data_IF_007593919965
#
_entry.id   IF_007593919965
#
_cell.length_a   1.000
_cell.length_b   1.000
_cell.length_c   1.000
_cell.angle_alpha   90.00
_cell.angle_beta   90.00
_cell.angle_gamma   90.00
#
_symmetry.space_group_name_H-M   'P 1'
#
loop_
_entity.id
_entity.type
_entity.pdbx_description
1 polymer ?
#
# COMPACT_ATOMS: atom_id res chain seq x y z
N UNK A 1 32.41 -34.68 5.38
CA UNK A 1 31.19 -35.40 6.17
C UNK A 1 30.74 -35.12 7.41
N UNK A 2 29.43 -34.80 7.75
CA UNK A 2 28.17 -35.07 6.82
C UNK A 2 27.31 -33.86 7.11
N UNK A 3 27.04 -32.93 6.54
CA UNK A 3 26.27 -31.58 6.42
C UNK A 3 24.96 -31.71 5.33
N UNK A 4 25.36 -32.76 4.47
CA UNK A 4 24.23 -32.68 3.16
C UNK A 4 23.05 -33.81 3.15
N UNK A 5 23.51 -34.77 4.24
CA UNK A 5 22.07 -35.90 4.14
C UNK A 5 20.43 -35.69 5.08
N UNK A 6 20.94 -34.11 5.65
CA UNK A 6 19.41 -33.63 6.49
C UNK A 6 18.47 -32.60 6.06
N UNK A 7 19.61 -32.23 5.13
CA UNK A 7 18.52 -31.06 4.15
C UNK A 7 17.58 -31.25 3.21
N UNK A 8 18.04 -32.76 2.04
CA UNK A 8 17.25 -33.06 1.69
C UNK A 8 15.60 -34.09 2.21
N UNK A 9 15.59 -34.44 3.46
CA UNK A 9 14.65 -35.10 4.22
C UNK A 9 13.56 -34.22 4.33
N UNK A 10 13.71 -32.89 4.81
CA UNK A 10 13.14 -32.08 5.61
C UNK A 10 12.29 -31.27 4.31
N UNK A 11 12.91 -31.41 2.55
CA UNK A 11 12.34 -30.90 1.81
C UNK A 11 11.41 -31.85 0.51
N UNK A 12 11.22 -33.05 1.31
CA UNK A 12 10.80 -34.15 0.80
C UNK A 12 9.54 -33.88 1.53
N UNK A 13 9.57 -33.85 3.08
CA UNK A 13 8.43 -33.89 4.07
C UNK A 13 7.53 -32.93 3.31
N UNK A 14 7.64 -31.45 2.81
CA UNK A 14 6.50 -30.57 2.69
C UNK A 14 5.58 -31.09 1.45
N UNK A 15 6.57 -31.86 0.80
CA UNK A 15 6.10 -32.17 -0.97
C UNK A 15 4.99 -33.24 -1.06
N UNK A 16 5.19 -34.21 0.09
CA UNK A 16 4.28 -35.43 0.47
C UNK A 16 2.99 -35.24 0.81
N UNK A 17 2.87 -34.03 1.62
CA UNK A 17 1.64 -33.68 2.43
C UNK A 17 0.77 -33.01 1.74
N UNK A 18 1.49 -32.56 0.43
CA UNK A 18 -0.11 -31.55 -0.77
C UNK A 18 -0.01 -33.01 -2.23
N UNK A 19 -0.22 -34.29 -1.87
CA UNK A 19 -1.19 -34.61 -2.62
C UNK A 19 -2.37 -34.09 -2.52
N UNK A 20 -2.80 -33.24 -3.79
CA UNK A 20 -4.24 -33.05 -4.02
C UNK A 20 -5.22 -34.05 -3.92
N UNK A 21 -5.24 -34.33 -2.84
CA UNK A 21 -6.91 -35.48 -2.17
C UNK A 21 -8.00 -34.64 -3.23
N UNK A 22 -8.31 -35.50 -4.65
CA UNK A 22 -9.82 -35.29 -4.85
C UNK A 22 -10.16 -35.22 -3.79
N UNK A 23 -10.27 -33.69 -3.00
CA UNK A 23 -11.92 -34.02 -1.74
C UNK A 23 -13.11 -33.87 -2.59
N UNK A 24 -14.07 -35.46 -2.34
CA UNK A 24 -15.30 -35.32 -2.70
C UNK A 24 -15.91 -33.88 -2.65
N UNK A 25 -16.66 -33.40 -3.32
CA UNK A 25 -17.79 -32.09 -3.10
C UNK A 25 -18.10 -32.37 -2.05
N UNK A 26 -18.14 -31.57 -1.11
CA UNK A 26 -18.51 -31.81 0.68
C UNK A 26 -17.05 -30.49 1.29
N UNK A 27 -17.26 -30.59 2.79
CA UNK A 27 -16.68 -29.63 3.50
C UNK A 27 -15.36 -29.42 3.56
N UNK A 28 -14.96 -28.30 3.05
CA UNK A 28 -13.75 -27.82 2.63
C UNK A 28 -13.26 -28.23 0.95
N UNK A 29 -14.08 -28.08 -0.01
CA UNK A 29 -13.55 -28.63 -0.74
C UNK A 29 -13.14 -27.56 -1.98
N UNK A 30 -13.03 -26.05 -1.73
CA UNK A 30 -12.79 -24.96 -1.80
C UNK A 30 -11.55 -24.38 -0.95
N UNK A 31 -11.44 -25.18 0.04
CA UNK A 31 -10.16 -24.34 1.34
C UNK A 31 -9.12 -23.86 0.50
N UNK A 32 -8.56 -24.40 -0.47
CA UNK A 32 -7.40 -23.64 -1.07
C UNK A 32 -7.38 -22.80 -2.29
N UNK A 33 -8.49 -22.74 -2.71
CA UNK A 33 -8.81 -21.60 -3.49
C UNK A 33 -9.05 -20.32 -2.43
N UNK A 34 -9.94 -20.24 -1.69
CA UNK A 34 -10.12 -19.70 -0.41
C UNK A 34 -9.06 -19.26 0.25
N UNK A 35 -8.05 -19.36 0.80
CA UNK A 35 -6.63 -19.40 1.10
C UNK A 35 -6.18 -18.30 0.34
N UNK A 36 -6.32 -18.58 -1.06
CA UNK A 36 -5.40 -17.76 -2.04
C UNK A 36 -6.16 -16.20 -2.25
N UNK A 37 -7.05 -16.24 -2.47
CA UNK A 37 -8.44 -15.42 -2.69
C UNK A 37 -8.32 -14.54 -1.13
N UNK A 38 -8.64 -15.19 -0.11
CA UNK A 38 -8.04 -13.89 1.61
C UNK A 38 -6.02 -13.71 1.53
N UNK A 39 -5.76 -13.90 0.83
CA UNK A 39 -4.50 -13.32 1.09
C UNK A 39 -4.49 -12.15 0.37
N UNK A 40 -5.49 -11.89 -0.72
CA UNK A 40 -6.11 -10.74 -1.17
C UNK A 40 -6.90 -10.12 -0.78
N UNK A 41 -7.97 -10.60 0.09
CA UNK A 41 -8.61 -9.65 0.89
C UNK A 41 -8.31 -8.73 2.32
N UNK A 42 -7.12 -9.58 2.70
CA UNK A 42 -6.24 -9.12 3.55
C UNK A 42 -5.51 -7.88 3.57
N UNK A 43 -4.99 -7.63 2.34
CA UNK A 43 -4.24 -6.45 1.74
C UNK A 43 -5.54 -5.29 1.49
N UNK A 44 -6.70 -5.45 1.95
CA UNK A 44 -7.82 -4.55 2.03
C UNK A 44 -7.75 -2.93 2.69
N UNK A 45 -6.85 -3.38 4.03
CA UNK A 45 -6.04 -2.71 5.07
C UNK A 45 -5.11 -2.11 5.41
N UNK A 46 -4.14 -2.70 4.03
CA UNK A 46 -2.66 -2.64 3.64
C UNK A 46 -2.38 -0.94 3.51
N UNK A 47 -1.50 -0.42 4.14
CA UNK A 47 -0.92 0.68 4.06
C UNK A 47 0.29 1.25 3.22
N UNK A 48 0.51 1.75 1.98
CA UNK A 48 1.05 1.49 0.55
C UNK A 48 1.77 2.47 1.09
N UNK A 49 1.97 3.94 2.43
CA UNK A 49 2.78 4.54 2.54
C UNK A 49 3.72 3.89 3.53
N UNK A 50 3.27 3.12 4.37
CA UNK A 50 4.60 2.51 5.54
C UNK A 50 4.91 1.25 4.42
N UNK A 51 4.30 0.64 4.08
CA UNK A 51 4.43 -0.69 3.38
C UNK A 51 5.83 -0.40 1.70
N UNK A 52 6.05 0.61 1.69
CA UNK A 52 6.57 0.95 -0.20
C UNK A 52 7.82 1.70 0.84
N UNK A 53 8.03 1.95 1.85
CA UNK A 53 9.11 3.19 2.42
C UNK A 53 8.91 4.54 1.59
N UNK A 54 8.06 5.14 1.59
CA UNK A 54 8.11 6.22 2.01
C UNK A 54 8.74 6.85 3.48
N UNK A 55 10.57 7.28 3.28
CA UNK A 55 10.69 8.05 4.54
C UNK A 55 10.68 9.01 4.42
N UNK A 56 9.98 9.25 6.16
CA UNK A 56 9.52 10.47 6.66
C UNK A 56 10.69 11.66 6.74
N UNK A 57 10.99 12.36 5.39
CA UNK A 57 11.94 13.28 5.76
C UNK A 57 11.61 14.27 6.42
N UNK A 58 12.07 15.05 7.46
CA UNK A 58 11.52 16.23 8.30
C UNK A 58 12.37 17.64 7.65
N UNK A 59 12.23 18.92 8.10
CA UNK A 59 12.59 19.49 7.91
C UNK A 59 13.71 19.90 9.18
N UNK A 60 13.59 19.11 10.29
CA UNK A 60 14.41 19.10 10.99
C UNK A 60 16.27 19.04 10.63
N UNK A 61 16.93 18.27 10.23
CA UNK A 61 17.70 18.36 9.61
C UNK A 61 18.05 19.23 8.87
N UNK A 62 17.86 19.74 8.07
CA UNK A 62 18.01 20.87 7.36
C UNK A 62 17.61 22.50 7.99
N UNK A 63 17.12 22.40 9.02
CA UNK A 63 17.27 23.61 9.98
C UNK A 63 18.18 23.43 10.71
N UNK A 64 19.03 22.28 11.31
CA UNK A 64 20.30 22.37 12.00
C UNK A 64 21.14 22.47 10.75
N UNK A 65 21.34 22.11 9.54
CA UNK A 65 22.19 22.73 9.00
C UNK A 65 22.31 23.78 8.72
N UNK A 66 21.55 24.56 8.65
CA UNK A 66 20.94 26.13 8.51
C UNK A 66 21.46 26.90 9.56
N UNK A 67 20.77 26.33 10.98
CA UNK A 67 21.98 27.13 12.17
C UNK A 67 22.73 27.23 12.24
N UNK A 68 24.07 25.49 11.95
CA UNK A 68 25.36 25.83 12.02
C UNK A 68 25.54 26.65 10.88
N UNK A 69 24.92 26.49 9.30
CA UNK A 69 26.01 27.61 8.64
C UNK A 69 25.31 29.30 9.39
N UNK A 70 24.61 29.75 10.00
CA UNK A 70 24.46 30.94 10.50
C UNK A 70 25.51 31.39 11.54
N UNK A 71 25.39 30.14 12.06
CA UNK A 71 26.62 29.86 13.34
C UNK A 71 28.20 30.38 13.23
N UNK A 72 28.60 29.58 11.84
CA UNK A 72 29.46 29.98 11.29
C UNK A 72 29.84 31.27 10.35
N UNK A 73 29.23 31.45 10.22
CA UNK A 73 29.01 33.07 9.33
C UNK A 73 29.82 34.16 9.71
N UNK A 74 30.26 35.04 9.28
CA UNK A 74 31.52 36.06 9.97
C UNK A 74 30.22 36.89 10.68
N UNK A 75 30.75 37.81 12.35
CA UNK A 75 30.32 37.96 12.63
C UNK A 75 29.65 39.11 12.35
N UNK A 76 29.69 40.12 11.24
CA UNK A 76 29.15 41.42 10.77
C UNK A 76 28.14 40.98 9.33
N UNK A 77 27.78 39.83 9.27
CA UNK A 77 26.89 38.59 8.28
C UNK A 77 25.38 38.23 9.87
N UNK A 78 26.31 38.03 10.91
CA UNK A 78 25.41 37.06 11.57
C UNK A 78 24.47 38.94 12.74
N UNK A 79 25.61 39.13 12.78
CA UNK A 79 24.71 40.71 13.85
C UNK A 79 23.98 41.22 12.92
N UNK A 80 23.36 40.99 11.61
CA UNK A 80 22.22 41.85 11.08
C UNK A 80 20.98 40.88 11.54
N UNK A 81 20.83 39.91 11.36
CA UNK A 81 19.64 38.78 11.76
C UNK A 81 19.22 39.48 13.49
N UNK A 82 18.01 39.58 13.73
CA UNK A 82 17.39 39.98 14.95
C UNK A 82 17.54 38.23 15.92
N UNK A 83 17.45 38.83 17.43
CA UNK A 83 17.62 37.88 18.47
C UNK A 83 15.78 37.19 18.16
N UNK A 84 15.25 37.78 18.16
CA UNK A 84 13.75 37.33 18.61
C UNK A 84 12.97 37.56 17.39
N UNK A 85 11.87 36.30 17.17
CA UNK A 85 10.94 36.60 15.76
C UNK A 85 11.54 36.47 14.42
N UNK A 86 10.49 35.45 13.86
CA UNK A 86 11.23 35.95 12.29
C UNK A 86 10.68 37.61 11.73
N UNK A 87 11.98 38.08 11.31
CA UNK A 87 10.89 39.51 11.06
C UNK A 87 10.73 39.92 9.44
N UNK A 88 10.05 40.47 9.20
CA UNK A 88 9.21 40.58 7.39
C UNK A 88 10.15 41.38 6.70
N UNK A 89 9.44 41.09 5.38
CA UNK A 89 10.02 41.58 4.37
C UNK A 89 10.52 43.16 3.99
N UNK A 90 9.73 43.68 4.89
CA UNK A 90 10.25 45.34 5.31
C UNK A 90 11.16 45.70 6.00
N UNK A 91 11.52 44.53 7.06
CA UNK A 91 13.05 44.76 8.11
C UNK A 91 13.64 44.08 7.43
N UNK A 92 14.06 43.38 6.55
CA UNK A 92 15.33 42.85 5.43
C UNK A 92 15.69 43.74 4.58
N UNK A 93 14.75 44.45 4.09
CA UNK A 93 15.47 45.83 3.27
C UNK A 93 15.75 47.09 4.14
N UNK A 94 15.15 47.39 5.63
CA UNK A 94 15.89 48.12 6.39
C UNK A 94 16.76 47.77 7.10
N UNK A 95 17.09 46.37 7.19
CA UNK A 95 18.04 46.32 8.73
C UNK A 95 19.56 45.40 7.91
N UNK A 96 19.14 44.74 6.68
CA UNK A 96 20.90 44.58 6.22
C UNK A 96 21.00 43.75 4.68
N UNK A 97 19.71 44.01 3.84
CA UNK A 97 19.67 43.18 2.32
C UNK A 97 20.24 44.12 1.83
N UNK A 98 19.66 45.70 1.84
CA UNK A 98 20.16 46.92 1.40
C UNK A 98 21.34 46.75 0.65
N UNK A 99 21.99 47.12 -0.35
CA UNK A 99 23.16 47.29 -1.40
C UNK A 99 23.88 46.01 -1.29
N UNK A 100 23.51 45.02 -1.08
CA UNK A 100 24.01 43.84 -1.22
C UNK A 100 24.26 43.01 -2.88
N UNK A 101 25.15 42.65 -3.45
CA UNK A 101 24.99 42.31 -5.07
C UNK A 101 24.30 41.44 -4.86
N UNK A 102 23.45 40.62 -4.06
CA UNK A 102 22.61 39.82 -4.10
C UNK A 102 21.37 39.98 -3.19
N UNK A 103 20.47 41.33 -3.56
CA UNK A 103 19.52 41.18 -2.21
C UNK A 103 18.53 40.91 -2.29
N UNK A 104 18.01 40.19 -3.82
CA UNK A 104 16.94 39.59 -3.91
C UNK A 104 16.93 38.26 -3.05
N UNK A 105 18.50 37.20 -3.50
CA UNK A 105 18.48 36.22 -2.40
C UNK A 105 18.45 36.34 -1.28
N UNK A 106 19.11 37.63 -0.75
CA UNK A 106 19.13 37.58 0.74
C UNK A 106 18.04 38.29 0.93
N UNK A 107 17.07 38.86 0.68
CA UNK A 107 15.79 39.24 1.09
C UNK A 107 14.78 37.59 0.93
N UNK A 108 14.70 36.80 0.58
CA UNK A 108 13.91 35.91 0.30
C UNK A 108 14.65 34.67 1.31
N UNK A 109 16.00 34.68 1.74
CA UNK A 109 16.03 34.05 2.73
C UNK A 109 16.35 34.76 4.32
N UNK A 110 15.83 36.28 4.49
CA UNK A 110 15.63 37.12 5.43
C UNK A 110 15.16 36.21 6.72
N UNK A 111 13.79 35.46 6.76
CA UNK A 111 12.85 35.36 7.73
C UNK A 111 13.58 33.87 7.95
N UNK A 112 13.94 33.20 6.85
CA UNK A 112 14.44 31.80 7.57
C UNK A 112 16.00 31.97 8.60
N UNK A 113 17.09 33.02 8.02
CA UNK A 113 18.11 32.90 8.90
C UNK A 113 17.98 33.57 10.31
N UNK A 114 16.95 34.68 10.23
CA UNK A 114 16.31 35.07 11.60
C UNK A 114 16.16 34.22 12.14
N UNK A 115 15.20 33.25 11.86
CA UNK A 115 14.89 32.03 12.79
C UNK A 115 15.81 31.21 13.27
N UNK A 116 16.21 30.85 12.09
CA UNK A 116 18.25 29.76 12.53
C UNK A 116 18.81 30.62 13.56
N UNK A 117 18.48 31.60 13.66
CA UNK A 117 19.61 32.54 14.84
C UNK A 117 18.72 32.46 16.19
N UNK A 118 17.17 32.83 16.09
CA UNK A 118 16.47 33.19 17.12
C UNK A 118 16.35 31.53 17.78
N UNK A 119 16.55 30.36 17.06
CA UNK A 119 16.18 29.13 17.53
C UNK A 119 17.60 28.69 17.94
N UNK A 120 18.88 29.07 16.98
CA UNK A 120 20.28 28.13 17.82
C UNK A 120 20.19 29.12 19.17
N UNK A 121 20.07 30.27 19.40
CA UNK A 121 20.16 31.10 20.74
C UNK A 121 19.44 30.35 21.74
N UNK A 122 18.10 29.55 21.73
CA UNK A 122 17.29 28.82 22.10
C UNK A 122 18.33 27.68 22.69
N UNK A 123 18.49 26.93 21.72
CA UNK A 123 19.57 25.63 22.05
C UNK A 123 20.76 26.01 22.38
N UNK A 124 21.44 27.10 22.41
CA UNK A 124 22.97 27.47 23.21
C UNK A 124 22.63 27.68 24.72
N UNK A 125 21.14 27.64 25.11
CA UNK A 125 21.01 27.42 26.39
C UNK A 125 21.25 26.26 27.02
N UNK A 126 20.79 25.32 26.47
CA UNK A 126 21.09 23.88 26.99
C UNK A 126 22.17 22.85 26.34
N UNK A 127 22.67 23.47 24.94
CA UNK A 127 23.86 23.08 24.30
C UNK A 127 24.83 23.80 23.91
N UNK A 128 25.62 24.19 25.27
CA UNK A 128 26.70 25.76 25.01
C UNK A 128 27.44 25.43 24.00
N UNK A 129 27.37 24.24 23.69
CA UNK A 129 28.99 24.34 22.45
C UNK A 129 27.90 24.63 20.80
N UNK A 130 26.88 24.81 21.00
CA UNK A 130 26.73 25.88 20.35
C UNK A 130 26.55 26.99 19.84
N UNK A 131 27.38 27.65 20.86
CA UNK A 131 27.00 29.07 21.08
C UNK A 131 28.15 30.05 20.03
N UNK A 132 27.34 30.67 19.21
CA UNK A 132 28.43 31.32 17.75
C UNK A 132 29.46 31.94 18.97
N UNK A 133 29.18 32.92 19.45
CA UNK A 133 30.02 33.56 20.48
C UNK A 133 31.34 32.79 21.19
N UNK A 134 31.22 31.29 21.31
CA UNK A 134 32.61 30.54 21.80
C UNK A 134 33.21 29.97 20.22
N UNK A 135 32.57 30.36 18.69
CA UNK A 135 33.44 29.24 17.91
C UNK A 135 34.36 30.64 17.39
N UNK A 136 35.72 29.80 17.28
CA UNK A 136 36.64 30.80 16.94
C UNK A 136 36.84 30.60 15.09
N UNK A 137 36.04 31.56 14.98
CA UNK A 137 35.81 31.87 13.73
C UNK A 137 37.37 32.54 12.61
N UNK A 138 38.61 33.09 13.57
CA UNK A 138 39.36 33.44 12.89
C UNK A 138 40.88 32.06 12.83
N UNK A 139 40.67 31.25 13.17
CA UNK A 139 41.55 29.78 13.15
C UNK A 139 41.96 29.40 11.39
N UNK A 140 42.74 29.27 10.98
CA UNK A 140 43.53 28.80 9.68
C UNK A 140 42.27 27.54 9.68
N UNK A 141 41.95 27.54 8.37
CA UNK A 141 40.86 26.62 7.45
C UNK A 141 39.34 27.46 7.89
N UNK A 142 39.31 28.20 8.75
CA UNK A 142 37.76 28.46 9.25
C UNK A 142 36.90 28.73 8.19
N UNK A 143 37.58 29.37 7.23
CA UNK A 143 37.05 29.75 5.78
C UNK A 143 36.90 29.26 4.91
N UNK A 144 37.11 27.81 5.01
CA UNK A 144 36.82 26.79 4.24
C UNK A 144 35.63 25.98 4.93
N UNK A 145 35.95 25.78 5.89
CA UNK A 145 34.66 25.07 6.34
C UNK A 145 32.97 25.77 6.74
N UNK A 146 32.82 27.56 6.99
CA UNK A 146 31.70 28.50 6.41
C UNK A 146 32.18 27.85 4.89
N UNK A 147 32.59 27.92 3.98
CA UNK A 147 32.46 28.08 2.60
C UNK A 147 31.85 25.94 2.06
N UNK A 148 32.36 25.67 3.13
CA UNK A 148 31.59 24.12 2.90
C UNK A 148 29.97 24.04 3.37
N UNK A 149 29.89 24.89 4.74
CA UNK A 149 28.60 24.81 5.43
C UNK A 149 27.66 25.35 4.63
N UNK A 150 28.08 26.31 3.97
CA UNK A 150 27.09 27.18 2.80
C UNK A 150 26.53 26.66 2.01
N UNK A 151 27.55 25.79 0.83
CA UNK A 151 27.12 24.44 0.29
C UNK A 151 26.87 23.35 0.57
N UNK A 152 26.65 22.53 1.78
CA UNK A 152 25.55 21.61 2.18
C UNK A 152 24.27 22.53 2.69
N UNK A 153 24.36 23.65 3.41
CA UNK A 153 22.99 24.29 3.78
C UNK A 153 22.66 24.40 2.18
N UNK A 154 22.67 24.69 0.89
CA UNK A 154 22.42 25.29 -0.16
C UNK A 154 21.73 23.66 -0.91
N UNK A 155 22.90 22.63 -0.51
CA UNK A 155 22.49 21.05 -1.17
C UNK A 155 21.23 20.86 -0.33
N UNK A 156 21.42 20.60 1.01
CA UNK A 156 20.02 20.01 1.87
C UNK A 156 18.97 20.66 1.50
N UNK A 157 19.04 21.98 1.16
CA UNK A 157 17.61 22.99 0.83
C UNK A 157 17.07 22.68 -0.59
N UNK A 158 18.06 21.98 -1.25
CA UNK A 158 17.45 21.85 -2.93
C UNK A 158 16.93 20.50 -2.50
N UNK A 159 17.48 19.41 -1.75
CA UNK A 159 17.08 18.27 -1.91
C UNK A 159 15.86 17.80 -1.33
N UNK A 160 15.32 18.94 -0.26
CA UNK A 160 14.27 19.32 0.85
C UNK A 160 12.99 19.55 -0.26
N UNK A 161 13.52 20.72 -0.73
CA UNK A 161 12.24 20.92 -2.00
C UNK A 161 12.47 20.32 -2.80
N UNK A 162 12.98 19.38 -3.55
CA UNK A 162 12.48 18.47 -4.79
C UNK A 162 11.95 17.26 -4.07
N UNK A 163 12.51 16.97 -2.80
CA UNK A 163 11.59 15.82 -2.17
C UNK A 163 9.86 16.62 -2.19
N UNK A 164 9.85 17.72 -1.48
CA UNK A 164 8.32 18.09 -1.12
C UNK A 164 7.93 18.50 -2.66
N UNK A 165 8.08 18.59 -3.28
CA UNK A 165 7.89 19.32 -4.30
C UNK A 165 7.98 18.74 -5.63
N UNK A 166 8.31 17.16 -5.71
CA UNK A 166 7.92 16.05 -6.82
C UNK A 166 8.08 15.55 -6.55
N UNK A 167 9.10 14.74 -5.14
CA UNK A 167 8.95 13.55 -4.52
C UNK A 167 7.46 13.09 -3.96
N UNK A 168 7.20 13.45 -3.30
CA UNK A 168 6.48 13.33 -2.48
C UNK A 168 5.22 13.42 -2.77
N UNK A 169 4.63 14.21 -3.49
CA UNK A 169 3.52 14.68 -4.43
C UNK A 169 3.60 13.13 -5.49
N UNK A 170 4.32 12.63 -5.77
CA UNK A 170 4.25 11.35 -6.79
C UNK A 170 4.36 10.06 -6.21
N UNK A 171 4.72 10.13 -4.87
CA UNK A 171 4.70 9.02 -4.18
C UNK A 171 3.29 8.79 -3.49
N UNK A 172 2.51 9.97 -3.17
CA UNK A 172 0.97 10.00 -2.79
C UNK A 172 0.26 9.45 -3.91
N UNK A 173 0.40 9.69 -4.86
CA UNK A 173 -0.49 9.88 -6.08
C UNK A 173 -0.09 8.20 -5.95
N UNK A 174 0.66 7.33 -6.44
CA UNK A 174 1.11 6.55 -6.77
C UNK A 174 0.52 5.54 -5.50
N UNK A 175 0.77 5.91 -4.70
CA UNK A 175 -0.05 5.24 -3.15
C UNK A 175 -1.48 5.16 -3.10
N UNK A 176 -1.81 5.91 -3.83
CA UNK A 176 -3.61 6.53 -3.91
C UNK A 176 -3.66 5.37 -5.04
N UNK A 177 -2.74 5.38 -6.22
CA UNK A 177 -3.65 4.60 -7.40
C UNK A 177 -3.45 2.93 -6.77
N UNK A 178 -2.42 2.74 -6.39
CA UNK A 178 -2.68 1.16 -5.66
C UNK A 178 -3.13 1.18 -5.06
N UNK A 179 -4.21 1.66 -3.66
CA UNK A 179 -4.77 1.45 -2.76
C UNK A 179 -6.37 1.39 -3.92
N UNK A 180 -6.45 2.63 -4.94
CA UNK A 180 -7.25 2.25 -5.99
C UNK A 180 -7.48 1.11 -7.03
N UNK A 181 -6.56 0.35 -7.31
CA UNK A 181 -6.31 -0.74 -7.76
C UNK A 181 -6.72 -2.13 -7.14
N UNK A 182 -6.34 -2.10 -5.57
CA UNK A 182 -6.56 -3.50 -4.62
C UNK A 182 -8.72 -3.27 -4.40
N UNK A 183 -8.85 -2.23 -4.20
CA UNK A 183 -10.49 -1.89 -3.91
C UNK A 183 -10.90 -1.72 -5.37
N UNK A 184 -10.78 -1.81 -6.65
CA UNK A 184 -11.15 -2.26 -7.90
C UNK A 184 -11.55 -3.91 -7.90
N UNK A 185 -9.95 -4.09 -7.03
CA UNK A 185 -9.69 -5.99 -7.49
C UNK A 185 -10.88 -6.28 -6.55
N UNK A 186 -11.34 -6.04 -5.10
CA UNK A 186 -11.60 -6.81 -4.46
C UNK A 186 -13.03 -6.44 -4.41
N UNK A 187 -13.54 -5.59 -4.96
CA UNK A 187 -14.93 -5.05 -4.97
C UNK A 187 -15.51 -4.87 -6.50
N UNK A 188 -14.78 -4.51 -7.49
CA UNK A 188 -15.01 -4.59 -8.79
C UNK A 188 -15.03 -3.25 -9.28
N UNK A 189 -14.53 -2.96 -10.84
CA UNK A 189 -13.99 -1.77 -10.85
C UNK A 189 -14.80 -0.42 -10.92
N UNK A 190 -13.82 1.06 -9.97
CA UNK A 190 -14.92 2.03 -9.80
C UNK A 190 -15.46 1.74 -8.64
N UNK A 191 -15.66 0.82 -7.63
CA UNK A 191 -16.30 0.36 -6.31
C UNK A 191 -15.16 0.02 -5.49
N UNK A 192 -15.25 0.92 -4.04
CA UNK A 192 -14.61 0.95 -2.88
C UNK A 192 -15.12 -0.02 -1.66
N UNK A 193 -16.05 0.03 -1.41
CA UNK A 193 -16.24 -1.01 -0.53
C UNK A 193 -17.82 -1.77 -1.25
N UNK A 194 -18.13 -3.18 -0.69
CA UNK A 194 -19.14 -4.12 -0.47
C UNK A 194 -20.18 -3.54 -0.49
N UNK A 195 -21.43 -2.96 -0.51
CA UNK A 195 -22.78 -3.11 -0.05
C UNK A 195 -23.77 -4.03 -0.36
N UNK A 196 -23.49 -4.61 -1.00
CA UNK A 196 -24.25 -5.65 -1.22
C UNK A 196 -25.54 -5.58 -2.42
N UNK A 197 -25.56 -4.30 -2.72
CA UNK A 197 -26.06 -3.64 -3.85
C UNK A 197 -25.60 -3.40 -5.46
N UNK A 198 -24.37 -3.73 -5.30
CA UNK A 198 -23.12 -3.58 -6.57
C UNK A 198 -23.15 -4.86 -7.70
N UNK A 199 -23.76 -4.26 -8.85
CA UNK A 199 -23.51 -5.37 -9.92
C UNK A 199 -22.15 -5.35 -10.75
N UNK A 200 -21.19 -4.61 -9.97
CA UNK A 200 -19.93 -4.42 -10.79
C UNK A 200 -18.93 -5.13 -9.74
N UNK A 201 -19.23 -5.68 -8.35
CA UNK A 201 -18.84 -6.26 -7.14
C UNK A 201 -19.70 -8.11 -7.76
N UNK A 202 -20.27 -8.34 -8.13
CA UNK A 202 -20.98 -9.98 -8.64
C UNK A 202 -22.48 -9.97 -9.69
N UNK A 203 -22.84 -10.61 -9.88
CA UNK A 203 -24.29 -10.36 -11.13
C UNK A 203 -25.16 -10.29 -10.70
N UNK A 204 -25.80 -9.51 -10.83
CA UNK A 204 -27.62 -9.17 -10.78
C UNK A 204 -28.21 -10.01 -9.75
N UNK A 205 -27.81 -11.10 -9.58
CA UNK A 205 -28.65 -12.55 -8.71
C UNK A 205 -30.06 -13.14 -9.22
N UNK A 206 -29.58 -14.14 -9.96
CA UNK A 206 -30.41 -14.67 -11.26
C UNK A 206 -30.34 -15.82 -10.64
N UNK A 207 -29.64 -16.45 -11.23
CA UNK A 207 -29.46 -18.16 -10.60
C UNK A 207 -27.38 -18.16 -10.66
N UNK A 208 -27.72 -18.63 -9.05
CA UNK A 208 -26.03 -19.19 -9.03
C UNK A 208 -25.15 -19.06 -10.45
N UNK A 209 -25.41 -20.32 -11.48
CA UNK A 209 -25.22 -20.57 -12.72
C UNK A 209 -25.05 -19.48 -13.66
N UNK A 210 -25.45 -18.58 -13.17
CA UNK A 210 -25.60 -17.24 -13.80
C UNK A 210 -24.42 -16.39 -13.77
N UNK A 211 -24.80 -15.96 -12.00
CA UNK A 211 -24.21 -15.10 -11.38
C UNK A 211 -22.39 -15.36 -10.98
N UNK A 212 -21.87 -16.67 -10.95
CA UNK A 212 -21.01 -17.44 -11.00
C UNK A 212 -20.26 -17.54 -12.25
N UNK A 213 -20.74 -17.54 -13.21
CA UNK A 213 -20.00 -17.59 -14.97
C UNK A 213 -19.96 -16.94 -15.42
N UNK A 214 -18.87 -16.29 -16.20
CA UNK A 214 -18.28 -15.04 -16.99
C UNK A 214 -20.10 -14.70 -17.89
N UNK A 215 -20.01 -13.52 -18.29
CA UNK A 215 -19.52 -12.33 -17.64
C UNK A 215 -19.70 -11.89 -16.03
N UNK A 216 -20.55 -12.35 -15.14
CA UNK A 216 -20.47 -12.03 -13.77
C UNK A 216 -19.49 -12.57 -12.97
N UNK A 217 -18.71 -13.56 -13.23
CA UNK A 217 -17.87 -14.62 -12.68
C UNK A 217 -16.46 -13.70 -12.95
N UNK A 218 -15.36 -13.17 -12.24
CA UNK A 218 -14.30 -12.73 -11.89
C UNK A 218 -14.53 -11.16 -12.30
N UNK A 219 -15.51 -10.37 -11.71
CA UNK A 219 -15.49 -9.31 -11.97
C UNK A 219 -14.84 -8.01 -10.12
N UNK A 220 -14.99 -9.46 -9.75
CA UNK A 220 -14.28 -8.71 -8.00
C UNK A 220 -13.74 -10.49 -7.57
N UNK A 221 -12.80 -10.29 -6.61
CA UNK A 221 -12.27 -10.98 -5.35
C UNK A 221 -13.49 -11.62 -4.47
N UNK A 222 -14.61 -10.70 -4.11
CA UNK A 222 -15.71 -10.39 -3.35
C UNK A 222 -16.69 -11.74 -3.69
N UNK A 223 -17.03 -11.24 -5.45
CA UNK A 223 -17.83 -11.75 -5.96
C UNK A 223 -17.64 -13.01 -6.49
N UNK A 224 -16.15 -13.53 -6.65
CA UNK A 224 -15.22 -15.06 -6.54
C UNK A 224 -15.72 -16.16 -5.28
N UNK A 225 -15.26 -15.30 -3.97
CA UNK A 225 -15.15 -16.05 -3.00
C UNK A 225 -16.72 -16.15 -2.39
N UNK A 226 -17.63 -15.17 -3.12
CA UNK A 226 -19.16 -15.25 -2.73
C UNK A 226 -19.45 -16.59 -3.63
N UNK A 227 -18.90 -16.69 -4.71
CA UNK A 227 -19.66 -18.19 -5.54
C UNK A 227 -18.47 -19.23 -5.10
N UNK A 228 -17.77 -19.09 -4.62
CA UNK A 228 -16.79 -20.46 -4.14
C UNK A 228 -17.54 -20.72 -2.66
N UNK A 229 -18.14 -19.70 -1.80
CA UNK A 229 -18.04 -20.02 -0.64
C UNK A 229 -19.42 -20.13 0.33
N UNK A 230 -20.04 -19.00 -0.42
CA UNK A 230 -22.03 -19.21 -0.13
C UNK A 230 -22.10 -20.11 -0.54
N UNK A 231 -23.43 -20.85 0.40
CA UNK A 231 -24.50 -21.56 0.27
C UNK A 231 -25.45 -21.36 0.73
N UNK A 232 -26.83 -21.68 -0.59
CA UNK A 232 -28.06 -21.09 -0.26
C UNK A 232 -29.03 -22.66 0.42
N UNK A 233 -30.11 -22.09 0.82
CA UNK A 233 -31.00 -23.20 1.22
C UNK A 233 -30.97 -24.63 0.36
N UNK A 234 -30.90 -24.60 -0.70
CA UNK A 234 -30.54 -25.25 -1.66
C UNK A 234 -29.75 -26.77 -1.15
N UNK A 235 -28.43 -26.18 -1.19
CA UNK A 235 -26.91 -27.24 -0.31
C UNK A 235 -26.55 -26.55 0.95
N UNK A 236 -27.61 -26.08 2.21
CA UNK A 236 -27.48 -25.61 3.25
C UNK A 236 -26.31 -26.88 4.39
N UNK A 237 -26.63 -27.97 4.04
CA UNK A 237 -25.54 -29.01 4.63
C UNK A 237 -23.88 -28.72 4.41
N UNK A 238 -23.49 -28.08 2.97
CA UNK A 238 -22.27 -28.05 2.67
C UNK A 238 -21.47 -26.69 3.15
N UNK A 239 -20.38 -26.93 3.37
CA UNK A 239 -19.09 -26.00 3.97
C UNK A 239 -18.00 -25.93 3.15
N UNK A 240 -17.97 -25.47 1.88
CA UNK A 240 -17.40 -25.41 0.62
C UNK A 240 -15.81 -24.71 0.92
N UNK A 241 -15.68 -23.81 1.75
CA UNK A 241 -14.50 -23.23 2.07
C UNK A 241 -14.57 -23.64 3.72
N UNK A 242 -14.92 -24.63 4.19
CA UNK A 242 -14.82 -24.99 5.43
C UNK A 242 -15.42 -24.05 6.77
N UNK A 243 -16.23 -23.45 5.90
CA UNK A 243 -17.34 -22.60 7.70
C UNK A 243 -18.40 -22.31 6.67
N UNK A 244 -19.96 -22.39 7.92
CA UNK A 244 -21.02 -21.79 7.42
C UNK A 244 -21.35 -20.51 6.85
N UNK A 245 -21.75 -19.95 5.98
CA UNK A 245 -22.84 -19.09 5.57
C UNK A 245 -24.12 -18.56 6.00
N UNK A 246 -23.98 -18.60 7.14
CA UNK A 246 -25.68 -19.02 8.03
C UNK A 246 -26.77 -17.49 6.84
N UNK A 247 -26.01 -16.75 6.78
CA UNK A 247 -27.41 -15.59 6.04
C UNK A 247 -27.41 -16.04 4.49
N UNK A 248 -26.65 -16.27 3.47
CA UNK A 248 -27.04 -16.99 2.33
C UNK A 248 -28.00 -18.24 2.69
N UNK A 249 -27.44 -19.18 3.05
CA UNK A 249 -28.63 -20.59 3.52
C UNK A 249 -29.83 -20.11 4.18
N UNK A 250 -30.10 -19.25 4.33
CA UNK A 250 -31.71 -19.24 4.94
C UNK A 250 -32.24 -18.64 3.91
N UNK A 251 -32.05 -18.85 2.83
CA UNK A 251 -32.81 -17.90 1.67
C UNK A 251 -32.45 -18.83 0.20
N UNK A 252 -33.03 -18.70 -0.75
CA UNK A 252 -32.82 -19.39 -2.05
C UNK A 252 -31.94 -18.51 -3.14
N UNK A 253 -31.03 -18.78 -3.32
CA UNK A 253 -29.98 -18.01 -4.25
C UNK A 253 -30.82 -17.06 -4.76
N UNK A 254 -32.04 -17.02 -5.71
CA UNK A 254 -32.16 -16.00 -6.60
C UNK A 254 -32.90 -14.96 -5.74
N UNK A 255 -33.16 -15.41 -4.33
CA UNK A 255 -33.76 -14.17 -3.19
C UNK A 255 -33.02 -13.73 -2.47
N UNK A 256 -31.66 -13.62 -2.18
CA UNK A 256 -30.40 -13.13 -1.49
C UNK A 256 -31.05 -11.67 -1.73
N UNK A 257 -31.12 -11.37 -1.02
CA UNK A 257 -31.33 -9.49 -0.49
C UNK A 257 -29.94 -9.14 -0.43
N UNK A 258 -29.95 -8.04 -0.31
CA UNK A 258 -29.08 -7.05 0.23
C UNK A 258 -28.17 -7.19 1.47
N UNK A 259 -29.18 -7.86 2.43
CA UNK A 259 -29.11 -7.57 4.13
C UNK A 259 -28.01 -9.26 4.42
N UNK A 260 -28.45 -10.00 3.30
CA UNK A 260 -28.24 -11.36 3.07
C UNK A 260 -26.65 -11.70 2.49
N UNK A 261 -26.36 -10.22 1.58
CA UNK A 261 -25.70 -10.89 0.76
C UNK A 261 -23.83 -9.96 1.87
N UNK A 262 -24.37 -8.77 2.65
CA UNK A 262 -23.82 -8.25 3.19
C UNK A 262 -23.54 -9.20 4.46
N UNK A 263 -23.99 -9.50 5.11
CA UNK A 263 -23.79 -10.93 6.18
C UNK A 263 -23.06 -11.97 5.97
N UNK A 264 -23.27 -12.45 4.46
CA UNK A 264 -22.36 -13.75 3.90
C UNK A 264 -20.86 -12.97 4.12
N UNK A 265 -20.93 -11.86 3.18
CA UNK A 265 -19.47 -11.27 3.03
C UNK A 265 -18.92 -11.14 4.47
N UNK A 266 -19.55 -10.90 5.70
CA UNK A 266 -18.84 -10.45 6.63
C UNK A 266 -18.30 -12.25 7.15
N UNK A 267 -19.25 -13.09 7.26
CA UNK A 267 -19.13 -14.40 7.23
C UNK A 267 -17.87 -14.63 6.65
N UNK A 268 -17.42 -14.34 4.79
CA UNK A 268 -16.30 -14.69 4.10
C UNK A 268 -15.20 -13.86 5.10
N UNK A 269 -15.16 -13.00 5.12
CA UNK A 269 -14.50 -12.15 5.65
C UNK A 269 -13.83 -12.46 7.09
N UNK A 270 -14.76 -12.66 7.89
CA UNK A 270 -14.48 -12.94 8.98
C UNK A 270 -13.58 -14.00 9.26
N UNK A 271 -13.84 -14.99 8.07
CA UNK A 271 -13.40 -16.52 7.83
C UNK A 271 -11.47 -16.12 7.44
N UNK A 272 -11.44 -15.28 6.68
CA UNK A 272 -10.27 -14.90 6.15
C UNK A 272 -9.09 -14.22 7.04
N UNK A 273 -9.91 -13.71 8.06
CA UNK A 273 -8.76 -12.82 9.51
C UNK A 273 -8.30 -14.08 10.05
N UNK A 274 -8.88 -15.18 9.88
CA UNK A 274 -7.55 -16.40 10.71
C UNK A 274 -6.69 -17.25 9.82
N UNK A 275 -6.35 -16.18 8.58
CA UNK A 275 -5.20 -16.30 8.13
C UNK A 275 -3.49 -15.39 8.47
N UNK A 276 -2.48 -15.51 8.30
CA UNK A 276 -1.32 -14.62 8.39
C UNK A 276 -1.92 -13.34 7.42
N UNK A 277 -1.61 -12.12 7.60
CA UNK A 277 -1.87 -10.96 6.73
C UNK A 277 -0.34 -10.63 6.04
N UNK A 278 -0.70 -10.94 4.84
CA UNK A 278 0.64 -10.85 3.95
C UNK A 278 1.22 -8.74 3.89
N UNK A 279 2.09 -9.05 3.93
CA UNK A 279 2.62 -7.46 3.52
C UNK A 279 2.46 -7.44 1.79
N UNK A 280 1.68 -5.57 1.93
CA UNK A 280 1.73 -5.64 0.47
C UNK A 280 3.22 -5.08 0.08
N UNK A 281 4.15 -5.96 -1.32
CA UNK A 281 4.84 -5.81 -1.70
C UNK A 281 4.80 -6.47 -3.19
N UNK A 282 5.19 -5.92 -4.09
CA UNK A 282 5.36 -6.15 -5.33
C UNK A 282 5.48 -8.21 -5.55
N UNK A 283 6.37 -8.57 -4.52
CA UNK A 283 6.40 -10.04 -4.38
C UNK A 283 5.59 -10.95 -3.82
N UNK A 284 4.86 -10.30 -2.76
CA UNK A 284 3.40 -10.47 -2.45
C UNK A 284 1.87 -10.70 -3.69
N UNK A 285 1.94 -9.63 -4.12
CA UNK A 285 0.90 -9.13 -5.51
C UNK A 285 1.02 -10.42 -6.37
N UNK A 286 2.43 -11.00 -6.95
CA UNK A 286 3.12 -11.53 -7.92
C UNK A 286 2.66 -12.82 -7.39
N UNK A 287 3.03 -13.96 -6.15
CA UNK A 287 2.85 -14.20 -5.48
C UNK A 287 0.71 -15.00 -5.86
N UNK A 288 0.39 -14.01 -5.03
CA UNK A 288 -1.19 -14.24 -4.90
C UNK A 288 -1.73 -14.83 -6.30
N UNK A 289 -1.08 -14.02 -7.52
CA UNK A 289 -1.52 -14.09 -8.61
C UNK A 289 -0.69 -15.40 -9.42
N UNK A 290 0.42 -15.79 -8.94
CA UNK A 290 0.73 -16.83 -9.77
C UNK A 290 0.10 -18.41 -8.89
N UNK A 291 0.01 -17.69 -7.52
CA UNK A 291 -1.00 -19.11 -6.82
C UNK A 291 -2.19 -19.21 -7.68
N UNK A 292 -3.30 -18.26 -7.72
CA UNK A 292 -4.57 -18.03 -8.25
C UNK A 292 -4.04 -18.81 -9.79
N UNK A 293 -3.41 -18.36 -10.28
CA UNK A 293 -3.55 -19.15 -11.82
C UNK A 293 -3.28 -20.32 -11.65
N UNK A 294 -2.28 -21.01 -11.03
CA UNK A 294 -1.87 -22.41 -11.15
C UNK A 294 -3.01 -23.11 -10.22
N UNK A 295 -4.64 -22.81 -9.50
CA UNK A 295 -5.61 -22.96 -8.97
C UNK A 295 -6.99 -23.20 -10.11
N UNK A 296 -6.09 -22.44 -11.48
CA UNK A 296 -6.98 -22.58 -12.68
C UNK A 296 -7.19 -24.25 -13.30
N UNK A 297 -8.49 -24.53 -13.35
CA UNK A 297 -8.51 -25.65 -13.88
C UNK A 297 -9.06 -25.55 -15.46
N UNK A 298 -8.49 -26.32 -16.38
CA UNK A 298 -9.17 -26.55 -17.69
C UNK A 298 -10.22 -27.82 -18.20
N UNK A 299 -10.92 -27.55 -18.74
CA UNK A 299 -12.32 -28.58 -19.03
C UNK A 299 -11.73 -28.47 -20.69
N UNK A 300 -11.49 -29.71 -20.60
CA UNK A 300 -11.02 -29.93 -22.00
C UNK A 300 -12.46 -30.17 -22.95
N UNK A 301 -13.19 -30.74 -22.56
CA UNK A 301 -14.71 -31.04 -22.98
C UNK A 301 -15.60 -29.72 -23.30
N UNK A 302 -14.76 -28.50 -23.79
CA UNK A 302 -15.44 -27.41 -23.57
C UNK A 302 -14.70 -26.23 -24.70
N UNK A 303 -15.70 -26.40 -25.44
CA UNK A 303 -15.01 -25.26 -26.87
C UNK A 303 -15.06 -23.63 -26.45
N UNK A 304 -14.07 -23.19 -25.98
CA UNK A 304 -13.63 -21.99 -25.79
C UNK A 304 -14.51 -20.75 -26.77
N UNK A 305 -14.67 -20.98 -27.52
CA UNK A 305 -15.81 -20.20 -28.21
C UNK A 305 -17.36 -19.99 -27.78
N UNK A 306 -17.43 -20.78 -27.30
CA UNK A 306 -19.32 -21.22 -26.36
C UNK A 306 -19.19 -20.80 -24.96
N UNK A 307 -17.91 -21.58 -24.42
CA UNK A 307 -17.82 -22.13 -22.77
C UNK A 307 -16.90 -21.55 -22.33
N UNK A 308 -16.34 -21.70 -20.83
CA UNK A 308 -15.39 -21.63 -19.63
C UNK A 308 -14.81 -22.62 -20.27
N UNK A 309 -13.17 -22.00 -20.80
CA UNK A 309 -11.83 -22.63 -21.14
C UNK A 309 -11.31 -22.73 -19.26
N UNK A 310 -11.49 -22.14 -18.65
CA UNK A 310 -11.02 -22.22 -16.98
C UNK A 310 -12.23 -21.73 -16.53
N UNK A 311 -12.09 -22.33 -14.73
CA UNK A 311 -12.87 -22.33 -13.56
C UNK A 311 -11.91 -22.73 -12.35
N UNK A 312 -12.21 -22.12 -11.58
CA UNK A 312 -11.84 -22.15 -10.04
C UNK A 312 -12.72 -22.70 -9.27
N UNK A 313 -12.06 -23.53 -8.15
CA UNK A 313 -13.20 -24.27 -7.32
C UNK A 313 -13.61 -25.32 -7.61
N UNK A 314 -14.15 -26.38 -6.97
CA UNK A 314 -14.51 -27.51 -7.16
C UNK A 314 -16.12 -27.93 -7.25
N UNK A 315 -16.87 -28.82 -8.20
CA UNK A 315 -17.80 -28.52 -8.92
C UNK A 315 -18.96 -29.57 -8.06
N UNK A 316 -20.50 -28.96 -7.48
CA UNK A 316 -21.57 -29.79 -7.23
C UNK A 316 -22.40 -29.77 -8.62
N UNK A 317 -22.34 -30.72 -9.26
CA UNK A 317 -23.46 -30.49 -10.37
C UNK A 317 -23.43 -30.19 -11.83
N UNK A 318 -22.96 -31.21 -12.56
CA UNK A 318 -23.28 -30.55 -13.99
C UNK A 318 -23.45 -29.44 -15.03
N UNK A 319 -24.01 -28.18 -14.25
CA UNK A 319 -24.66 -27.10 -14.88
C UNK A 319 -24.04 -25.93 -14.60
N UNK A 320 -22.87 -25.79 -14.28
CA UNK A 320 -21.95 -24.82 -13.40
C UNK A 320 -20.79 -24.85 -14.06
N UNK A 321 -20.75 -25.04 -15.54
CA UNK A 321 -19.53 -24.90 -15.81
C UNK A 321 -18.82 -23.47 -16.33
N UNK A 322 -17.92 -22.98 -14.68
CA UNK A 322 -17.53 -21.64 -14.76
C UNK A 322 -16.67 -20.91 -15.45
N UNK A 323 -16.91 -20.09 -16.29
CA UNK A 323 -15.65 -19.16 -16.85
C UNK A 323 -14.92 -18.09 -16.48
N UNK A 324 -13.72 -18.15 -16.30
CA UNK A 324 -13.50 -16.99 -15.97
C UNK A 324 -12.16 -16.10 -17.28
N UNK A 325 -12.94 -15.41 -18.36
CA UNK A 325 -12.25 -15.19 -19.29
C UNK A 325 -11.40 -13.42 -18.70
N UNK A 326 -11.43 -13.08 -17.52
CA UNK A 326 -11.23 -12.34 -17.70
C UNK A 326 -9.92 -11.52 -16.19
N UNK A 327 -9.73 -12.36 -15.43
CA UNK A 327 -8.67 -12.43 -14.73
C UNK A 327 -7.16 -12.38 -15.13
N UNK A 328 -6.97 -12.63 -16.56
CA UNK A 328 -5.52 -12.44 -17.07
C UNK A 328 -5.73 -10.44 -17.91
N UNK A 329 -6.87 -10.01 -17.92
CA UNK A 329 -6.77 -8.75 -18.72
C UNK A 329 -6.20 -7.34 -17.55
N UNK A 330 -6.80 -7.97 -16.48
CA UNK A 330 -6.82 -6.90 -15.07
C UNK A 330 -5.63 -7.23 -14.20
N UNK A 331 -4.89 -7.88 -14.87
CA UNK A 331 -3.17 -8.09 -13.73
C UNK A 331 -2.49 -8.28 -14.70
N UNK A 332 -2.00 -7.98 -16.38
CA UNK A 332 -1.59 -8.02 -17.54
C UNK A 332 -1.22 -6.84 -17.80
N UNK A 333 -2.09 -5.80 -17.31
CA UNK A 333 -1.40 -4.31 -17.98
C UNK A 333 -1.37 -3.40 -16.48
N UNK A 334 0.07 -3.82 -16.23
CA UNK A 334 0.79 -2.49 -15.37
C UNK A 334 2.19 -2.67 -15.24
#
# INVERSE_FOLDING_TARGET
>A
MNCVAIAVVLTFVQNLCLRPGQATAGDGANIAEFNILCEAVLLEDADPTVEICAADVTDAEVNDIIQLNVSAAPDSWYSKFLKENPAEEQTAKATGCSGSSDERRCIANWTKWTKAKADLLKRATTEPHLNPSKLNKKQTGASRYIAASQLLAAEAERELSEYNSIIKPKLVKENNAITTAIKAALYGKGTTAYDGTDAKTMGTLGTRNTDCKTPAAGKSIVGDLFCLCAVDSTQSSAKPCGFDTASAKSSDWLTLGTNHKKATWADIKTACKHRPKPKLSEDTLRSIQTKFLSKLKGDPAQDGTSKAAAYLGSHNNENVKRPMQHAASIMGRH
#
